data_IF_772124894920
#
_entry.id   IF_772124894920
#
_cell.length_a   1.000
_cell.length_b   1.000
_cell.length_c   1.000
_cell.angle_alpha   90.00
_cell.angle_beta   90.00
_cell.angle_gamma   90.00
#
_symmetry.space_group_name_H-M   'P 1'
#
loop_
_entity.id
_entity.type
_entity.pdbx_description
1 polymer ?
#
# COMPACT_ATOMS: atom_id res chain seq x y z
N UNK A 1 -18.74 14.17 10.59
CA UNK A 1 -18.53 12.89 11.50
C UNK A 1 -17.35 12.14 10.81
N UNK A 2 -16.25 11.84 11.56
CA UNK A 2 -15.25 11.39 11.47
C UNK A 2 -15.37 9.78 11.66
N UNK A 3 -15.87 8.87 10.39
CA UNK A 3 -15.61 7.43 10.79
C UNK A 3 -14.16 6.99 11.54
N UNK A 4 -14.20 6.13 12.80
CA UNK A 4 -13.62 5.76 12.85
C UNK A 4 -12.74 4.57 11.97
N UNK A 5 -11.33 4.28 12.89
CA UNK A 5 -10.58 3.86 11.51
C UNK A 5 -11.49 1.85 11.46
N UNK A 6 -11.57 1.28 10.76
CA UNK A 6 -12.39 -0.09 10.89
C UNK A 6 -11.19 -1.00 11.31
N UNK A 7 -11.61 -1.89 11.48
CA UNK A 7 -10.71 -3.11 12.37
C UNK A 7 -9.76 -3.98 11.19
N UNK A 8 -10.67 -3.62 9.92
CA UNK A 8 -10.41 -4.63 8.96
C UNK A 8 -10.27 -3.68 7.79
N UNK A 9 -8.89 -3.63 7.20
CA UNK A 9 -8.69 -2.94 5.95
C UNK A 9 -8.52 -3.86 4.82
N UNK A 10 -9.23 -4.19 3.72
CA UNK A 10 -9.03 -4.29 2.11
C UNK A 10 -7.76 -3.79 1.74
N UNK A 11 -6.47 -4.49 1.31
CA UNK A 11 -5.22 -4.03 1.32
C UNK A 11 -5.56 -4.66 -1.00
N UNK A 12 -4.71 -3.46 -1.46
CA UNK A 12 -4.81 -4.47 -2.87
C UNK A 12 -3.14 -3.71 -3.37
N UNK A 13 -2.21 -5.26 -3.61
CA UNK A 13 -1.01 -5.05 -3.92
C UNK A 13 -1.11 -5.00 -5.22
N UNK A 14 -0.44 -4.04 -5.95
CA UNK A 14 0.02 -4.09 -7.39
C UNK A 14 1.29 -4.28 -7.94
N UNK A 15 1.59 -5.81 -8.17
CA UNK A 15 3.08 -5.53 -8.49
C UNK A 15 3.58 -5.06 -10.36
N UNK A 16 3.96 -4.40 -10.13
CA UNK A 16 4.96 -3.18 -11.22
C UNK A 16 6.34 -3.95 -11.57
N UNK A 17 6.69 -3.78 -12.43
CA UNK A 17 7.73 -4.41 -13.26
C UNK A 17 8.19 -2.89 -14.19
N UNK A 18 9.46 -2.95 -14.36
CA UNK A 18 10.44 -2.32 -14.75
C UNK A 18 10.60 -0.77 -14.71
N UNK A 19 12.09 -0.25 -14.84
CA UNK A 19 11.90 1.46 -14.53
C UNK A 19 11.87 2.22 -15.12
N UNK A 20 11.64 3.18 -15.31
CA UNK A 20 11.77 3.75 -13.60
C UNK A 20 10.08 3.59 -12.81
N UNK A 21 10.04 3.31 -11.67
CA UNK A 21 9.36 2.97 -10.79
C UNK A 21 8.30 3.87 -10.77
N UNK A 22 8.40 5.15 -11.28
CA UNK A 22 7.70 6.70 -10.88
C UNK A 22 6.66 6.71 -12.06
N UNK A 23 6.87 5.87 -13.10
CA UNK A 23 5.61 5.57 -14.26
C UNK A 23 5.78 4.50 -15.42
N UNK A 24 6.37 3.51 -13.84
CA UNK A 24 6.17 2.33 -14.58
C UNK A 24 4.54 1.43 -14.77
N UNK A 25 3.86 1.61 -16.53
CA UNK A 25 3.08 1.25 -17.11
C UNK A 25 3.15 -0.32 -16.93
N UNK A 26 3.90 -1.68 -16.74
CA UNK A 26 3.67 -2.81 -16.94
C UNK A 26 3.18 -3.65 -15.65
N UNK A 27 2.29 -3.89 -15.43
CA UNK A 27 1.75 -4.70 -14.10
C UNK A 27 1.92 -6.20 -14.82
N UNK A 28 2.72 -6.72 -13.11
CA UNK A 28 3.47 -8.18 -13.57
C UNK A 28 1.93 -9.29 -12.89
N UNK A 29 1.20 -10.01 -13.01
CA UNK A 29 0.12 -10.52 -13.23
C UNK A 29 -1.05 -9.76 -12.43
N UNK A 30 -1.95 -10.67 -11.69
CA UNK A 30 -2.81 -9.51 -11.25
C UNK A 30 -2.68 -9.30 -9.83
N UNK A 31 -3.45 -8.05 -9.37
CA UNK A 31 -3.73 -7.61 -8.23
C UNK A 31 -4.04 -8.51 -6.95
N UNK A 32 -2.90 -8.69 -6.20
CA UNK A 32 -3.70 -9.59 -4.88
C UNK A 32 -3.81 -8.83 -4.16
N UNK A 33 -5.20 -9.23 -3.58
CA UNK A 33 -6.46 -8.51 -2.29
C UNK A 33 -6.02 -9.30 -0.92
N UNK A 34 -5.70 -8.69 0.20
CA UNK A 34 -5.79 -9.30 1.40
C UNK A 34 -6.28 -8.30 2.05
N UNK A 35 -6.47 -8.92 3.56
CA UNK A 35 -6.59 -8.29 4.56
C UNK A 35 -5.83 -8.02 5.64
N UNK A 36 -6.08 -6.64 5.91
CA UNK A 36 -4.75 -6.19 7.01
C UNK A 36 -5.81 -4.99 7.94
N UNK A 37 -5.22 -5.87 9.33
CA UNK A 37 -5.29 -4.91 10.42
C UNK A 37 -4.58 -3.69 10.82
N UNK A 38 -5.30 -2.64 11.21
CA UNK A 38 -4.24 -1.89 11.30
C UNK A 38 -3.37 -2.00 12.51
N UNK A 39 -4.41 -2.32 13.28
CA UNK A 39 -3.30 -2.91 14.70
C UNK A 39 -2.19 -3.75 14.63
N UNK A 40 -2.24 -4.61 13.76
CA UNK A 40 -1.17 -5.57 13.56
C UNK A 40 0.18 -4.76 13.28
N UNK A 41 0.27 -3.65 12.71
CA UNK A 41 1.03 -2.97 12.68
C UNK A 41 1.76 -2.58 11.16
N UNK A 42 3.27 -2.16 11.21
CA UNK A 42 3.76 -1.83 9.58
C UNK A 42 4.72 -3.35 9.32
N UNK A 43 5.20 -3.56 10.68
CA UNK A 43 6.09 -5.16 10.31
C UNK A 43 5.35 -6.28 9.93
N UNK A 44 3.72 -6.27 10.34
CA UNK A 44 3.31 -7.33 9.93
C UNK A 44 2.38 -6.85 8.57
N UNK A 45 2.33 -5.60 8.41
CA UNK A 45 1.77 -5.51 6.35
C UNK A 45 3.42 -5.83 5.86
N UNK A 46 4.21 -5.51 6.51
CA UNK A 46 5.86 -5.87 6.01
C UNK A 46 5.86 -7.35 5.12
N UNK A 47 6.07 -8.27 6.18
CA UNK A 47 5.92 -9.60 6.46
C UNK A 47 4.55 -10.02 5.49
N UNK A 48 3.63 -9.46 5.11
CA UNK A 48 2.21 -10.01 4.40
C UNK A 48 2.67 -9.65 3.12
N UNK A 49 3.35 -8.38 2.92
CA UNK A 49 3.69 -8.10 1.42
C UNK A 49 4.70 -9.17 1.27
N UNK A 50 6.20 -8.99 2.12
CA UNK A 50 7.54 -10.36 1.58
C UNK A 50 6.49 -11.52 0.84
N UNK A 51 5.93 -11.89 2.18
CA UNK A 51 4.91 -13.48 1.67
C UNK A 51 4.60 -13.32 0.52
N UNK A 52 3.37 -12.42 0.12
CA UNK A 52 2.60 -12.58 -1.14
C UNK A 52 3.90 -12.05 -2.57
N UNK A 53 4.94 -11.14 -2.25
CA UNK A 53 5.95 -11.30 -3.55
C UNK A 53 6.78 -12.51 -3.25
N UNK A 54 6.95 -13.36 -2.45
CA UNK A 54 7.82 -14.63 -2.25
C UNK A 54 6.93 -16.21 -3.30
N UNK A 55 5.60 -16.18 -3.68
CA UNK A 55 5.50 -16.44 -4.47
C UNK A 55 5.53 -16.41 -6.12
N UNK A 56 6.18 -15.14 -6.24
CA UNK A 56 6.66 -14.86 -7.82
C UNK A 56 7.99 -15.24 -7.81
N UNK A 57 8.31 -16.12 -8.40
CA UNK A 57 9.31 -16.69 -8.41
C UNK A 57 10.57 -15.95 -10.10
N UNK A 58 9.56 -15.92 -10.36
CA UNK A 58 9.72 -15.21 -11.86
C UNK A 58 10.40 -13.47 -11.74
N UNK A 59 10.17 -12.91 -10.65
CA UNK A 59 10.43 -11.31 -10.58
C UNK A 59 11.78 -11.58 -9.42
N UNK A 60 13.16 -10.59 -9.52
CA UNK A 60 13.72 -10.40 -9.01
C UNK A 60 13.31 -9.14 -7.96
N UNK A 61 13.14 -8.94 -7.06
CA UNK A 61 13.16 -7.73 -6.36
C UNK A 61 14.06 -6.91 -5.64
N UNK A 62 14.75 -6.07 -6.23
CA UNK A 62 15.58 -5.38 -5.71
C UNK A 62 15.87 -4.88 -4.41
N UNK A 63 16.48 -4.92 -3.61
CA UNK A 63 16.73 -4.81 -1.80
C UNK A 63 15.76 -3.25 -1.78
N UNK A 64 16.29 -2.90 -2.65
CA UNK A 64 16.25 -0.83 -2.25
C UNK A 64 14.93 -0.70 -3.30
N UNK A 65 14.20 -1.32 -3.42
CA UNK A 65 12.97 -1.01 -4.59
C UNK A 65 11.56 -0.74 -3.38
N UNK A 66 11.31 0.55 -3.44
CA UNK A 66 10.29 1.06 -2.65
C UNK A 66 8.76 0.64 -2.78
N UNK A 67 8.04 0.37 -1.75
CA UNK A 67 7.14 0.03 -1.23
C UNK A 67 6.32 1.65 -1.58
N UNK A 68 5.57 1.45 -2.40
CA UNK A 68 5.02 2.57 -2.76
C UNK A 68 2.95 2.48 -2.11
N UNK A 69 2.41 3.38 -1.65
CA UNK A 69 1.37 3.91 -1.22
C UNK A 69 0.63 4.49 -2.09
N UNK A 70 -0.62 4.37 -2.59
CA UNK A 70 -1.82 5.11 -3.22
C UNK A 70 -2.25 5.87 -2.58
N UNK A 71 -2.55 6.84 -2.65
CA UNK A 71 -2.93 7.29 -1.00
C UNK A 71 -4.63 7.56 -2.10
N UNK A 72 -4.88 7.63 -3.27
CA UNK A 72 -6.19 7.79 -3.60
C UNK A 72 -6.76 7.17 -4.84
N UNK A 73 -7.81 6.39 -4.73
CA UNK A 73 -8.27 5.68 -6.07
C UNK A 73 -7.91 6.45 -7.56
N UNK A 74 -7.53 7.57 -7.17
CA UNK A 74 -7.59 8.49 -8.66
C UNK A 74 -6.66 8.91 -9.08
N UNK A 75 -5.35 8.33 -7.82
CA UNK A 75 -3.75 9.30 -7.60
C UNK A 75 -2.85 8.52 -8.50
N UNK A 76 -2.51 10.06 -9.51
CA UNK A 76 -1.80 9.62 -10.53
C UNK A 76 -0.31 8.37 -9.92
N UNK A 77 0.79 8.01 -10.22
CA UNK A 77 1.59 7.22 -9.96
C UNK A 77 2.82 8.00 -9.18
N UNK A 78 2.79 9.44 -10.09
CA UNK A 78 3.86 10.25 -9.49
C UNK A 78 3.65 10.86 -8.64
N UNK A 79 2.17 10.90 -7.85
CA UNK A 79 1.68 10.78 -6.16
C UNK A 79 1.72 10.12 -5.44
N UNK A 80 2.17 8.63 -5.78
CA UNK A 80 2.60 7.54 -4.94
C UNK A 80 3.57 8.15 -4.00
N UNK A 81 3.42 7.83 -2.66
CA UNK A 81 4.18 7.93 -1.48
C UNK A 81 4.54 6.86 -0.61
N UNK A 82 6.10 7.21 -0.78
CA UNK A 82 7.14 5.82 -0.24
C UNK A 82 6.28 5.07 1.70
N UNK A 83 6.39 4.03 1.78
CA UNK A 83 5.52 3.57 3.06
C UNK A 83 6.65 3.97 4.02
N UNK A 84 6.77 3.55 5.22
CA UNK A 84 7.08 4.87 6.18
C UNK A 84 8.20 3.76 6.74
N UNK A 85 9.34 4.43 6.93
CA UNK A 85 10.25 3.67 8.04
C UNK A 85 9.67 3.08 9.55
N UNK A 86 9.13 3.70 9.90
CA UNK A 86 8.69 4.15 10.98
C UNK A 86 7.14 3.76 11.51
N UNK A 87 6.24 2.55 12.21
CA UNK A 87 5.75 2.68 13.18
C UNK A 87 4.53 4.02 13.53
N UNK A 88 5.16 5.32 13.84
CA UNK A 88 4.76 6.06 14.22
C UNK A 88 3.78 6.74 13.15
N UNK A 89 5.05 6.59 12.00
CA UNK A 89 4.64 7.30 10.78
C UNK A 89 3.42 6.69 9.78
N UNK A 90 3.85 5.29 9.73
CA UNK A 90 3.02 4.47 9.08
C UNK A 90 1.54 4.60 9.94
N UNK A 91 1.19 4.91 11.14
CA UNK A 91 -0.16 5.24 11.76
C UNK A 91 -0.59 6.43 11.36
N UNK A 92 0.08 7.25 12.05
CA UNK A 92 0.25 8.67 11.03
C UNK A 92 -0.60 8.08 9.94
N UNK A 93 0.03 7.74 8.77
CA UNK A 93 0.10 7.80 7.69
C UNK A 93 -1.40 7.39 7.41
N UNK A 94 -1.85 5.94 7.58
CA UNK A 94 -3.24 5.49 7.17
C UNK A 94 -4.38 6.27 7.93
N UNK A 95 -3.86 6.74 9.06
CA UNK A 95 -5.08 7.46 9.92
C UNK A 95 -5.27 8.78 9.10
N UNK A 96 -4.88 9.54 8.38
CA UNK A 96 -4.49 10.36 7.60
C UNK A 96 -5.55 10.13 6.05
N UNK A 97 -5.10 9.12 5.41
CA UNK A 97 -5.52 8.20 4.77
C UNK A 97 -6.52 7.68 4.75
N UNK A 98 -7.36 7.05 5.92
CA UNK A 98 -8.74 6.98 6.06
C UNK A 98 -9.74 8.47 6.50
N UNK A 99 -9.16 9.77 7.26
CA UNK A 99 -9.72 10.47 7.69
C UNK A 99 -10.35 10.78 6.28
N UNK A 100 -9.32 11.35 5.15
CA UNK A 100 -9.34 11.73 3.62
C UNK A 100 -10.40 10.91 2.78
N UNK A 101 -10.61 9.61 3.42
CA UNK A 101 -11.88 8.81 2.76
C UNK A 101 -12.79 8.90 3.14
N UNK A 102 -12.78 9.03 4.35
CA UNK A 102 -14.36 8.96 5.04
C UNK A 102 -14.82 10.66 4.90
N UNK A 103 -14.77 11.53 4.44
CA UNK A 103 -14.59 12.84 4.30
C UNK A 103 -15.66 12.98 2.93
N UNK A 104 -14.77 11.99 2.25
CA UNK A 104 -15.23 12.02 0.52
C UNK A 104 -16.49 11.08 0.48
N UNK A 105 -16.79 10.16 1.74
CA UNK A 105 -17.73 9.11 1.56
C UNK A 105 -19.17 10.51 1.71
N UNK A 106 -18.84 11.02 2.70
CA UNK A 106 -19.83 11.97 3.15
C UNK A 106 -20.07 13.48 2.87
N UNK A 107 -19.49 13.89 1.71
CA UNK A 107 -19.64 14.83 0.88
C UNK A 107 -20.06 14.54 -0.53
#
# INVERSE_FOLDING_TARGET
>A
MVLSMPTRLQVQLTVKVGQPYTNSRTTHGAPIIFEFMPNDGLDALRAKISSSLATYTDITREADAPILIRPSANASQSNYVPLPALQSEFTDRINRLWNQASRRKNG
#
